data_IF_656800595398
#
_entry.id   IF_656800595398
#
_cell.length_a   1.000
_cell.length_b   1.000
_cell.length_c   1.000
_cell.angle_alpha   90.00
_cell.angle_beta   90.00
_cell.angle_gamma   90.00
#
_symmetry.space_group_name_H-M   'P 1'
#
loop_
_entity.id
_entity.type
_entity.pdbx_description
1 polymer ?
#
# COMPACT_ATOMS: atom_id res chain seq x y z
N UNK A 1 -58.49 14.47 -80.38
CA UNK A 1 -57.86 15.69 -79.63
C UNK A 1 -57.63 15.37 -78.05
N UNK A 2 -56.42 15.02 -77.58
CA UNK A 2 -57.18 14.52 -76.18
C UNK A 2 -55.60 14.63 -75.61
N UNK A 3 -55.41 15.73 -74.74
CA UNK A 3 -54.40 16.03 -73.89
C UNK A 3 -54.01 14.99 -72.65
N UNK A 4 -52.79 14.30 -72.81
CA UNK A 4 -52.08 13.61 -71.54
C UNK A 4 -52.06 14.76 -70.74
N UNK A 5 -52.19 14.39 -69.48
CA UNK A 5 -51.31 15.00 -68.17
C UNK A 5 -51.00 14.04 -67.62
N UNK A 6 -49.01 14.69 -67.41
CA UNK A 6 -48.19 13.32 -66.84
C UNK A 6 -48.43 14.09 -65.53
N UNK A 7 -48.57 12.88 -64.52
CA UNK A 7 -48.79 12.65 -62.89
C UNK A 7 -46.98 12.51 -62.26
N UNK A 8 -46.82 13.22 -62.07
CA UNK A 8 -44.91 13.01 -61.42
C UNK A 8 -45.46 13.01 -59.88
N UNK A 9 -44.74 11.53 -59.16
CA UNK A 9 -45.24 11.37 -58.59
C UNK A 9 -43.75 11.38 -57.60
N UNK A 10 -43.71 11.98 -56.82
CA UNK A 10 -42.87 12.31 -55.94
C UNK A 10 -42.86 11.54 -54.48
N UNK A 11 -41.72 10.67 -54.90
CA UNK A 11 -40.62 9.51 -53.68
C UNK A 11 -39.92 10.45 -52.92
N UNK A 12 -40.60 10.61 -51.86
CA UNK A 12 -40.06 11.19 -50.47
C UNK A 12 -39.09 9.73 -49.55
N UNK A 13 -37.86 10.18 -50.19
CA UNK A 13 -37.13 9.39 -49.27
C UNK A 13 -36.89 9.85 -47.85
N UNK A 14 -37.28 8.86 -46.98
CA UNK A 14 -37.33 9.34 -45.46
C UNK A 14 -35.63 8.65 -45.37
N UNK A 15 -35.01 9.14 -44.93
CA UNK A 15 -33.44 8.97 -44.32
C UNK A 15 -33.42 9.06 -42.67
N UNK A 16 -33.93 7.64 -42.60
CA UNK A 16 -33.79 7.36 -40.81
C UNK A 16 -31.92 7.74 -40.45
N UNK A 17 -31.75 8.97 -40.03
CA UNK A 17 -30.50 9.04 -39.19
C UNK A 17 -30.53 8.64 -37.78
N UNK A 18 -29.81 6.69 -38.23
CA UNK A 18 -29.36 6.30 -36.42
C UNK A 18 -27.80 7.33 -36.29
N UNK A 19 -29.08 7.92 -35.23
CA UNK A 19 -27.60 8.64 -34.10
C UNK A 19 -26.90 7.23 -33.66
N UNK A 20 -25.53 6.74 -33.81
CA UNK A 20 -24.91 5.88 -33.35
C UNK A 20 -24.14 6.62 -32.05
N UNK A 21 -25.14 6.85 -30.73
CA UNK A 21 -23.99 6.54 -30.16
C UNK A 21 -22.82 5.98 -29.70
N UNK A 22 -21.63 5.68 -29.88
CA UNK A 22 -20.35 5.36 -29.55
C UNK A 22 -20.27 5.93 -28.09
N UNK A 23 -20.89 5.60 -27.10
CA UNK A 23 -20.20 4.88 -25.93
C UNK A 23 -18.57 4.56 -26.45
N UNK A 24 -17.46 5.77 -26.25
CA UNK A 24 -16.44 5.60 -26.48
C UNK A 24 -16.45 5.23 -24.91
N UNK A 25 -15.92 3.98 -24.62
CA UNK A 25 -15.59 3.80 -23.31
C UNK A 25 -13.63 4.56 -23.10
N UNK A 26 -13.74 5.80 -22.75
CA UNK A 26 -12.27 6.40 -22.62
C UNK A 26 -11.71 5.42 -21.33
N UNK A 27 -11.37 4.74 -22.14
CA UNK A 27 -9.97 3.90 -21.49
C UNK A 27 -8.92 4.89 -21.43
N UNK A 28 -8.99 5.97 -19.93
CA UNK A 28 -7.76 6.74 -19.75
C UNK A 28 -6.67 6.13 -19.49
N UNK A 29 -5.43 6.05 -20.45
CA UNK A 29 -4.16 6.06 -21.04
C UNK A 29 -3.77 5.72 -19.64
N UNK A 30 -3.42 4.42 -19.27
CA UNK A 30 -2.95 3.84 -17.64
C UNK A 30 -1.68 4.27 -17.51
N UNK A 31 -0.95 5.00 -18.53
CA UNK A 31 0.61 5.20 -18.83
C UNK A 31 0.84 7.00 -18.34
N UNK A 32 -0.08 7.49 -17.90
CA UNK A 32 0.61 8.78 -17.26
C UNK A 32 0.84 8.29 -15.60
N UNK A 33 2.23 7.47 -15.77
CA UNK A 33 3.11 7.41 -14.09
C UNK A 33 3.53 9.04 -13.92
N UNK A 34 2.38 9.60 -12.77
CA UNK A 34 2.96 10.92 -11.79
C UNK A 34 4.38 10.68 -11.52
N UNK A 35 4.97 11.10 -12.16
CA UNK A 35 6.69 11.42 -11.93
C UNK A 35 6.90 11.41 -10.79
N UNK A 36 5.82 12.05 -9.95
CA UNK A 36 6.01 12.04 -8.52
C UNK A 36 6.26 11.30 -7.27
N UNK A 37 6.54 11.70 -5.75
CA UNK A 37 6.63 10.51 -4.84
C UNK A 37 5.11 10.82 -4.57
N UNK A 38 4.88 9.30 -4.20
CA UNK A 38 3.70 8.84 -3.41
C UNK A 38 3.87 9.18 -1.68
N UNK A 39 2.25 10.58 -1.83
CA UNK A 39 2.77 10.79 -0.17
C UNK A 39 0.85 10.30 0.22
N UNK A 40 1.27 9.70 0.99
CA UNK A 40 -0.09 8.49 1.35
C UNK A 40 -0.43 8.47 3.09
N UNK A 41 -2.02 7.93 2.86
CA UNK A 41 -2.51 7.49 4.10
C UNK A 41 -2.64 5.96 3.84
N UNK A 42 -2.34 5.23 5.06
CA UNK A 42 -3.22 3.68 5.22
C UNK A 42 -4.33 4.15 6.11
N UNK A 43 -5.53 3.52 5.73
CA UNK A 43 -6.97 3.36 6.37
C UNK A 43 -6.74 2.05 7.14
N UNK A 44 -7.27 2.04 7.86
CA UNK A 44 -7.56 1.28 8.64
C UNK A 44 -9.35 0.09 8.55
N UNK A 45 -9.14 -1.12 8.72
CA UNK A 45 -10.57 -2.38 7.98
C UNK A 45 -11.41 -0.92 9.02
N UNK A 46 -11.18 -0.61 10.23
CA UNK A 46 -12.34 0.01 10.96
C UNK A 46 -12.61 1.33 10.60
N UNK A 47 -11.77 1.96 10.36
CA UNK A 47 -12.18 3.48 9.62
C UNK A 47 -12.53 3.27 8.33
N UNK A 48 -12.67 2.68 6.92
CA UNK A 48 -12.94 2.63 5.98
C UNK A 48 -14.29 3.26 5.70
N UNK A 49 -15.05 3.15 6.69
CA UNK A 49 -16.90 4.01 6.74
C UNK A 49 -16.54 5.66 6.99
N UNK A 50 -15.75 5.43 7.32
CA UNK A 50 -15.76 7.23 8.16
C UNK A 50 -14.65 8.21 6.72
N UNK A 51 -15.34 7.80 5.80
CA UNK A 51 -14.99 8.72 4.67
C UNK A 51 -14.91 10.06 4.71
N UNK A 52 -15.65 10.75 5.77
CA UNK A 52 -15.88 12.05 5.35
C UNK A 52 -13.91 12.53 6.39
N UNK A 53 -13.79 11.95 7.43
CA UNK A 53 -12.36 12.23 8.21
C UNK A 53 -11.18 11.63 7.57
N UNK A 54 -11.23 10.83 6.95
CA UNK A 54 -10.30 10.18 5.86
C UNK A 54 -10.14 11.39 4.81
N UNK A 55 -11.13 12.12 4.13
CA UNK A 55 -10.87 13.09 2.95
C UNK A 55 -10.53 14.40 3.75
N UNK A 56 -10.63 14.50 4.94
CA UNK A 56 -10.56 15.46 5.83
C UNK A 56 -8.78 15.75 6.14
N UNK A 57 -8.72 14.53 6.35
CA UNK A 57 -6.75 13.81 6.64
C UNK A 57 -6.11 14.11 5.36
N UNK A 58 -6.74 13.48 4.27
CA UNK A 58 -6.44 13.92 3.23
C UNK A 58 -5.53 15.20 2.59
N UNK A 59 -7.00 16.14 3.01
CA UNK A 59 -6.66 17.47 2.68
C UNK A 59 -5.55 18.20 3.54
N UNK A 60 -5.84 18.10 4.88
CA UNK A 60 -5.10 18.21 6.04
C UNK A 60 -3.55 18.21 5.76
N UNK A 61 -3.06 17.03 5.00
CA UNK A 61 -2.05 16.26 5.14
C UNK A 61 -1.66 16.21 3.97
N UNK A 62 -2.21 17.02 2.88
CA UNK A 62 -1.77 17.22 1.43
C UNK A 62 -1.14 15.59 0.88
N UNK A 63 -2.18 15.10 0.60
CA UNK A 63 -1.71 13.28 0.15
C UNK A 63 -1.80 13.16 -1.24
N UNK A 64 -1.45 12.47 -2.03
CA UNK A 64 -2.07 12.62 -3.11
C UNK A 64 -2.49 10.83 -3.35
N UNK A 65 -2.37 10.13 -2.49
CA UNK A 65 -2.47 8.71 -2.21
C UNK A 65 -3.62 7.79 -1.36
N UNK A 66 -3.73 7.32 -1.24
CA UNK A 66 -4.78 6.63 0.21
C UNK A 66 -4.38 4.92 -0.66
N UNK A 67 -4.02 4.35 0.67
CA UNK A 67 -4.14 2.51 0.84
C UNK A 67 -5.56 2.37 1.36
N UNK A 68 -6.41 1.82 0.29
CA UNK A 68 -7.58 1.25 1.13
C UNK A 68 -7.43 -0.28 1.67
N UNK A 69 -7.71 -0.50 2.24
CA UNK A 69 -7.73 -1.90 3.11
C UNK A 69 -8.86 -2.62 2.60
N UNK A 70 -9.16 -3.82 2.31
CA UNK A 70 -10.41 -4.89 1.89
C UNK A 70 -9.74 -5.59 2.96
N UNK A 71 -11.13 -6.00 3.69
CA UNK A 71 -10.97 -6.95 5.17
C UNK A 71 -11.15 -8.56 4.38
N UNK A 72 -9.81 -9.24 4.87
CA UNK A 72 -10.24 -10.78 4.40
C UNK A 72 -10.46 -11.41 5.83
N UNK A 73 -11.79 -11.74 5.89
CA UNK A 73 -11.45 -12.62 7.63
C UNK A 73 -10.83 -14.37 7.91
N UNK A 74 -10.41 -13.86 8.41
CA UNK A 74 -9.20 -15.48 8.71
C UNK A 74 -9.42 -15.98 10.09
N UNK A 75 -10.01 -17.42 10.37
CA UNK A 75 -10.57 -17.80 11.56
C UNK A 75 -9.37 -17.50 12.64
N UNK A 76 -8.43 -18.32 12.20
CA UNK A 76 -7.06 -18.14 13.33
C UNK A 76 -5.64 -18.65 12.31
N UNK A 77 -4.65 -18.18 13.34
CA UNK A 77 -2.98 -18.31 12.70
C UNK A 77 -2.78 -19.21 11.30
N UNK A 78 -3.10 -20.46 11.77
CA UNK A 78 -2.61 -21.56 10.56
C UNK A 78 -3.90 -22.09 9.87
N UNK A 79 -4.87 -21.17 10.04
CA UNK A 79 -5.94 -21.33 8.52
C UNK A 79 -5.88 -21.15 7.47
N UNK A 80 -6.24 -21.47 6.20
CA UNK A 80 -6.37 -21.62 4.89
C UNK A 80 -7.49 -21.18 4.56
N UNK A 81 -8.28 -21.21 4.67
CA UNK A 81 -9.70 -20.66 5.17
C UNK A 81 -10.12 -18.93 5.36
N UNK A 82 -10.26 -18.45 3.97
CA UNK A 82 -10.37 -17.10 4.34
C UNK A 82 -11.27 -16.41 3.54
N UNK A 83 -11.98 -15.07 3.67
CA UNK A 83 -13.14 -14.58 3.08
C UNK A 83 -12.93 -13.62 3.20
N UNK A 84 -13.58 -12.61 2.04
CA UNK A 84 -14.14 -11.19 2.05
C UNK A 84 -15.08 -10.69 2.65
N UNK A 85 -14.66 -10.06 3.53
CA UNK A 85 -15.77 -9.12 4.83
C UNK A 85 -16.86 -8.81 3.45
N UNK A 86 -17.88 -8.74 3.00
CA UNK A 86 -18.62 -7.88 2.06
C UNK A 86 -19.31 -6.46 2.38
N UNK A 87 -19.67 -6.99 3.68
CA UNK A 87 -19.74 -5.44 4.36
C UNK A 87 -18.95 -4.18 4.18
N UNK A 88 -17.86 -4.81 4.72
CA UNK A 88 -16.26 -3.93 4.67
C UNK A 88 -16.31 -3.50 3.32
N UNK A 89 -16.03 -4.43 2.58
CA UNK A 89 -15.32 -4.33 1.21
C UNK A 89 -16.64 -2.95 0.83
N UNK A 90 -18.09 -3.36 0.70
CA UNK A 90 -19.03 -2.31 0.13
C UNK A 90 -18.50 -0.74 0.95
N UNK A 91 -18.26 -0.57 2.37
CA UNK A 91 -17.19 0.46 2.69
C UNK A 91 -16.36 1.26 2.01
N UNK A 92 -15.34 0.14 1.68
CA UNK A 92 -14.08 0.22 0.74
C UNK A 92 -14.38 0.57 -0.48
N UNK A 93 -15.38 0.23 -0.96
CA UNK A 93 -15.90 0.90 -2.60
C UNK A 93 -16.65 2.39 -2.46
N UNK A 94 -16.88 2.55 -1.57
CA UNK A 94 -17.68 3.87 -1.43
C UNK A 94 -16.53 4.82 -1.26
N UNK A 95 -15.48 4.67 -0.65
CA UNK A 95 -13.91 5.24 -0.31
C UNK A 95 -13.37 5.63 -1.60
N UNK A 96 -13.29 4.74 -2.12
CA UNK A 96 -12.57 4.22 -2.96
C UNK A 96 -13.43 5.50 -4.39
N UNK A 97 -14.68 5.08 -4.77
CA UNK A 97 -15.33 6.18 -5.92
C UNK A 97 -14.94 7.89 -4.92
N UNK A 98 -15.10 8.13 -3.87
CA UNK A 98 -15.05 9.25 -3.36
C UNK A 98 -13.91 9.98 -3.45
N UNK A 99 -12.47 9.34 -3.28
CA UNK A 99 -11.16 9.19 -3.81
C UNK A 99 -10.86 9.45 -5.10
N UNK A 100 -11.43 8.81 -5.58
CA UNK A 100 -11.04 9.03 -6.75
C UNK A 100 -11.33 10.06 -7.79
N UNK A 101 -13.01 10.23 -7.32
CA UNK A 101 -13.71 11.65 -7.98
C UNK A 101 -12.81 13.00 -7.39
N UNK A 102 -12.21 12.78 -6.73
CA UNK A 102 -11.40 14.02 -6.40
C UNK A 102 -9.25 14.01 -6.44
N UNK A 103 -9.36 12.90 -7.44
CA UNK A 103 -8.28 12.92 -8.45
C UNK A 103 -7.03 12.23 -7.29
N UNK A 104 -7.64 11.95 -6.55
CA UNK A 104 -6.51 11.15 -5.09
C UNK A 104 -6.41 9.68 -5.19
N UNK A 105 -5.16 9.31 -5.55
CA UNK A 105 -4.79 7.82 -6.10
C UNK A 105 -5.05 7.18 -5.16
N UNK A 106 -5.29 5.45 -5.58
CA UNK A 106 -5.74 4.70 -4.56
C UNK A 106 -4.89 3.38 -5.26
N UNK A 107 -4.35 2.70 -3.87
CA UNK A 107 -3.57 1.71 -3.63
C UNK A 107 -4.72 0.54 -2.55
N UNK A 108 -4.84 -0.30 -3.58
CA UNK A 108 -5.85 -1.83 -2.68
C UNK A 108 -5.21 -2.93 -2.52
N UNK A 109 -5.62 -2.86 -0.89
CA UNK A 109 -4.64 -4.25 -0.26
C UNK A 109 -5.72 -5.35 0.38
N UNK A 110 -5.91 -5.93 0.21
CA UNK A 110 -6.33 -7.23 0.64
C UNK A 110 -5.64 -7.86 2.20
N UNK A 111 -6.43 -7.21 3.02
CA UNK A 111 -5.61 -7.05 4.59
C UNK A 111 -6.51 -8.27 5.28
N UNK A 112 -5.33 -8.90 5.95
CA UNK A 112 -6.01 -10.23 6.21
C UNK A 112 -6.03 -9.89 8.10
N UNK A 113 -7.44 -10.19 8.42
CA UNK A 113 -7.87 -9.46 9.73
C UNK A 113 -8.21 -11.19 10.18
N UNK A 114 -6.62 -11.57 11.15
CA UNK A 114 -7.05 -12.31 11.82
C UNK A 114 -7.54 -12.74 13.16
N UNK A 115 -8.10 -13.59 13.42
CA UNK A 115 -8.99 -13.76 14.56
C UNK A 115 -9.85 -12.89 14.97
N UNK A 116 -10.80 -12.15 14.05
CA UNK A 116 -11.43 -10.95 14.85
C UNK A 116 -10.33 -9.61 14.99
N UNK A 117 -8.94 -9.64 14.54
CA UNK A 117 -8.01 -8.98 14.64
C UNK A 117 -7.24 -8.94 15.81
N UNK A 118 -7.13 -9.89 16.51
CA UNK A 118 -6.70 -10.58 17.75
C UNK A 118 -4.72 -11.15 17.27
N UNK A 119 -4.94 -10.97 16.25
CA UNK A 119 -3.54 -11.45 15.79
C UNK A 119 -3.07 -10.89 14.36
N UNK A 120 -1.90 -10.47 15.15
CA UNK A 120 -1.11 -9.48 13.70
C UNK A 120 -0.67 -10.52 12.68
N UNK A 121 -0.90 -10.02 11.26
CA UNK A 121 -0.34 -10.59 10.16
C UNK A 121 0.87 -11.05 10.10
N UNK A 122 1.85 -10.66 10.24
CA UNK A 122 2.98 -10.92 10.55
C UNK A 122 3.44 -12.50 11.76
N UNK A 123 2.11 -12.68 12.25
CA UNK A 123 1.92 -14.24 12.81
C UNK A 123 1.01 -15.37 12.13
N UNK A 124 0.56 -14.96 10.78
CA UNK A 124 0.05 -15.91 10.29
C UNK A 124 0.72 -17.08 9.36
N UNK A 125 0.48 -18.16 9.82
CA UNK A 125 1.29 -19.41 9.51
C UNK A 125 0.55 -20.29 8.75
N UNK A 126 -0.39 -20.42 7.81
CA UNK A 126 -1.06 -21.80 6.86
C UNK A 126 -0.59 -22.91 7.48
N UNK A 127 -1.52 -23.57 7.24
CA UNK A 127 -1.21 -25.22 7.90
C UNK A 127 -0.69 -26.32 6.85
N UNK A 128 -1.36 -25.13 5.55
CA UNK A 128 -0.94 -25.53 4.23
C UNK A 128 -0.81 -24.69 3.05
N UNK A 129 0.50 -24.39 2.69
CA UNK A 129 0.92 -23.59 1.57
C UNK A 129 0.09 -23.51 0.77
N UNK A 130 -0.07 -24.88 -0.26
CA UNK A 130 -0.55 -24.56 -1.48
C UNK A 130 -2.03 -24.92 -1.56
N UNK A 131 -2.97 -24.75 -0.81
CA UNK A 131 -4.25 -23.94 -0.08
C UNK A 131 -4.29 -22.44 0.27
N UNK A 132 -3.32 -21.97 1.12
CA UNK A 132 -3.09 -20.41 1.21
C UNK A 132 -3.43 -19.80 -0.32
N UNK A 133 -2.02 -20.42 -0.83
CA UNK A 133 -1.91 -19.82 -2.37
C UNK A 133 -3.04 -19.92 -3.37
N UNK A 134 -3.99 -20.81 -3.46
CA UNK A 134 -4.97 -21.00 -4.06
C UNK A 134 -5.94 -20.34 -3.71
N UNK A 135 -6.17 -20.39 -2.63
CA UNK A 135 -7.35 -19.54 -1.69
C UNK A 135 -7.16 -18.00 -1.94
N UNK A 136 -5.84 -17.72 -1.94
CA UNK A 136 -5.27 -16.41 -2.02
C UNK A 136 -5.55 -15.43 -3.14
N UNK A 137 -5.27 -16.23 -4.53
CA UNK A 137 -5.94 -16.17 -5.92
C UNK A 137 -7.23 -16.34 -6.40
N UNK A 138 -7.34 -17.36 -5.91
CA UNK A 138 -8.85 -18.01 -6.65
C UNK A 138 -10.12 -17.17 -5.79
N UNK A 139 -9.82 -17.17 -4.51
CA UNK A 139 -10.94 -16.12 -3.68
C UNK A 139 -10.72 -14.63 -3.23
N UNK A 140 -9.39 -14.37 -3.07
CA UNK A 140 -9.34 -13.09 -2.51
C UNK A 140 -9.22 -12.15 -3.97
N UNK A 141 -7.55 -12.84 -4.80
CA UNK A 141 -7.66 -11.43 -5.68
C UNK A 141 -8.63 -11.86 -6.58
N UNK A 142 -9.19 -12.73 -6.98
CA UNK A 142 -9.90 -12.90 -7.85
C UNK A 142 -11.52 -11.78 -7.51
N UNK A 143 -11.74 -11.98 -6.38
CA UNK A 143 -13.16 -10.96 -5.39
C UNK A 143 -12.76 -9.51 -5.87
N UNK A 144 -11.42 -9.06 -5.87
CA UNK A 144 -11.06 -7.45 -5.91
C UNK A 144 -10.96 -7.45 -7.52
N UNK A 145 -10.45 -8.42 -8.20
CA UNK A 145 -10.65 -8.04 -9.82
C UNK A 145 -11.63 -7.89 -10.18
N UNK A 146 -12.92 -8.66 -9.80
CA UNK A 146 -14.24 -8.78 -10.35
C UNK A 146 -14.75 -8.14 -9.83
N UNK A 147 -14.38 -7.16 -8.65
CA UNK A 147 -15.56 -6.20 -7.89
C UNK A 147 -15.22 -4.77 -7.62
N UNK A 148 -13.62 -4.73 -8.20
CA UNK A 148 -12.73 -3.41 -7.96
C UNK A 148 -12.19 -3.06 -8.83
N UNK A 149 -11.01 -3.54 -9.27
CA UNK A 149 -9.92 -3.55 -10.50
C UNK A 149 -10.36 -3.25 -11.64
N UNK A 150 -11.48 -3.88 -12.00
CA UNK A 150 -12.25 -4.07 -13.18
C UNK A 150 -13.38 -3.05 -13.67
N UNK A 151 -13.05 -2.14 -12.59
CA UNK A 151 -14.38 -1.20 -12.64
C UNK A 151 -13.98 0.12 -12.05
N UNK A 152 -13.01 0.34 -11.74
CA UNK A 152 -12.48 1.67 -10.98
C UNK A 152 -10.48 1.41 -11.56
N UNK A 153 -10.07 2.56 -12.46
CA UNK A 153 -8.88 2.96 -12.39
C UNK A 153 -8.00 2.92 -11.08
N UNK A 154 -7.81 2.12 -10.06
CA UNK A 154 -6.66 2.22 -8.81
C UNK A 154 -5.66 2.23 -9.28
N UNK A 155 -4.59 3.22 -8.73
CA UNK A 155 -3.34 3.21 -9.26
C UNK A 155 -2.01 1.98 -8.83
N UNK A 156 -2.60 1.13 -7.94
CA UNK A 156 -1.70 -0.20 -7.20
C UNK A 156 -2.84 -1.28 -6.91
N UNK A 157 -2.26 -2.36 -6.47
CA UNK A 157 -2.73 -3.04 -6.22
C UNK A 157 -1.57 -4.17 -5.11
N UNK A 158 -1.47 -4.15 -3.60
CA UNK A 158 -0.95 -5.03 -2.84
C UNK A 158 -0.88 -6.09 -2.61
N UNK A 159 -0.09 -7.32 -3.12
CA UNK A 159 -0.94 -8.79 -3.09
C UNK A 159 -0.34 -9.35 -1.92
N UNK A 160 0.15 -8.65 -1.07
CA UNK A 160 0.78 -9.39 0.24
C UNK A 160 0.87 -8.24 1.03
N UNK A 161 0.34 -8.44 2.17
CA UNK A 161 0.51 -7.49 3.68
C UNK A 161 1.18 -8.13 4.38
N UNK A 162 2.36 -8.44 4.98
CA UNK A 162 3.80 -8.55 5.81
C UNK A 162 3.17 -9.75 6.17
N UNK A 163 3.53 -11.14 4.98
CA UNK A 163 3.13 -12.59 5.16
C UNK A 163 3.88 -12.74 5.49
N UNK A 164 4.93 -12.60 7.06
CA UNK A 164 6.49 -13.14 7.01
C UNK A 164 6.52 -14.61 6.58
N UNK A 165 6.08 -15.68 7.19
CA UNK A 165 6.12 -16.53 7.42
C UNK A 165 5.75 -17.51 5.72
N UNK A 166 5.18 -16.66 5.13
CA UNK A 166 4.75 -17.43 3.58
C UNK A 166 6.14 -16.60 2.55
N UNK A 167 6.90 -15.35 2.82
CA UNK A 167 7.61 -15.03 2.41
C UNK A 167 9.16 -15.96 1.65
N UNK A 168 9.14 -16.98 1.74
CA UNK A 168 9.84 -17.94 1.28
C UNK A 168 9.41 -18.49 0.36
N UNK A 169 8.24 -18.78 0.03
CA UNK A 169 7.84 -19.22 -0.85
C UNK A 169 7.19 -18.70 -2.13
N UNK A 170 8.69 -18.42 -2.77
CA UNK A 170 9.36 -18.22 -3.77
C UNK A 170 8.24 -18.46 -5.06
N UNK A 171 8.61 -19.70 -5.62
CA UNK A 171 7.66 -19.77 -7.00
C UNK A 171 5.99 -19.69 -6.70
N UNK A 172 5.54 -19.60 -5.87
CA UNK A 172 4.26 -19.62 -5.27
C UNK A 172 3.95 -17.76 -5.94
N UNK A 173 4.57 -17.03 -5.39
CA UNK A 173 4.62 -16.13 -5.08
C UNK A 173 4.63 -15.28 -6.55
N UNK A 174 5.92 -16.09 -7.56
CA UNK A 174 6.00 -15.47 -8.95
C UNK A 174 4.88 -15.81 -9.41
N UNK A 175 4.03 -17.25 -9.33
CA UNK A 175 2.93 -17.52 -9.81
C UNK A 175 1.63 -16.44 -9.91
N UNK A 176 2.08 -16.17 -8.34
CA UNK A 176 0.58 -15.14 -7.95
C UNK A 176 1.24 -13.94 -8.31
N UNK A 177 2.11 -13.30 -8.75
CA UNK A 177 2.16 -11.94 -9.45
C UNK A 177 2.15 -12.49 -10.81
N UNK A 178 2.12 -13.55 -11.64
CA UNK A 178 1.58 -13.52 -13.22
C UNK A 178 0.17 -13.72 -12.92
N UNK A 179 -0.20 -14.27 -12.33
CA UNK A 179 -1.88 -14.52 -12.38
C UNK A 179 -2.72 -13.25 -12.13
N UNK A 180 -1.94 -12.22 -11.36
CA UNK A 180 -2.29 -10.60 -11.24
C UNK A 180 -2.31 -10.01 -12.66
N UNK A 181 -1.13 -10.18 -13.38
CA UNK A 181 -0.71 -9.58 -14.47
C UNK A 181 -1.77 -9.99 -15.26
N UNK A 182 -2.06 -11.18 -15.75
CA UNK A 182 -3.32 -11.13 -16.75
C UNK A 182 -4.48 -10.36 -16.38
N UNK A 183 -4.65 -10.36 -15.77
CA UNK A 183 -5.95 -9.36 -15.07
C UNK A 183 -5.83 -7.87 -14.77
N UNK A 184 -4.58 -7.75 -14.27
CA UNK A 184 -5.11 -6.49 -13.40
C UNK A 184 -3.41 -5.50 -14.39
N UNK A 185 -3.21 -4.57 -14.79
CA UNK A 185 -2.25 -3.43 -15.53
C UNK A 185 -1.58 -2.71 -14.95
N UNK A 186 -2.34 -2.27 -13.49
CA UNK A 186 -1.94 -1.27 -12.85
C UNK A 186 -0.39 -1.55 -11.98
N UNK A 187 0.25 -0.96 -11.13
CA UNK A 187 0.98 -0.68 -10.50
C UNK A 187 0.45 -2.35 -9.20
N UNK A 188 1.73 -3.18 -9.19
CA UNK A 188 1.46 -4.44 -8.54
C UNK A 188 2.44 -4.00 -7.37
N UNK A 189 2.30 -4.28 -6.48
CA UNK A 189 2.89 -3.98 -5.01
C UNK A 189 3.49 -5.09 -3.70
N UNK A 190 4.74 -5.55 -3.53
CA UNK A 190 4.32 -6.71 -2.44
C UNK A 190 5.15 -5.88 -1.39
N UNK A 191 4.21 -6.06 -0.44
CA UNK A 191 4.48 -5.65 1.03
C UNK A 191 5.37 -6.50 1.75
N UNK A 192 6.68 -6.56 2.10
CA UNK A 192 7.34 -6.95 2.96
C UNK A 192 7.28 -6.73 4.70
N UNK A 193 7.99 -7.27 5.47
CA UNK A 193 8.12 -6.63 6.38
C UNK A 193 9.85 -5.80 6.76
N UNK A 194 9.51 -4.59 7.42
CA UNK A 194 11.13 -4.58 7.72
C UNK A 194 11.66 -5.51 8.16
N UNK A 195 13.21 -5.20 8.55
CA UNK A 195 14.01 -6.48 9.15
C UNK A 195 15.35 -6.12 10.04
N UNK A 196 15.72 -6.77 10.62
CA UNK A 196 17.16 -6.23 11.73
C UNK A 196 18.66 -7.50 11.25
N UNK A 197 19.30 -5.97 11.42
CA UNK A 197 20.80 -6.82 11.43
C UNK A 197 21.46 -6.84 12.37
N UNK A 198 22.55 -7.32 12.96
CA UNK A 198 23.30 -7.82 13.86
C UNK A 198 24.87 -8.44 13.80
N UNK A 199 25.43 -6.87 14.31
CA UNK A 199 26.84 -7.23 14.02
C UNK A 199 27.61 -8.36 14.67
N UNK A 200 26.22 -9.21 16.18
CA UNK A 200 27.46 -10.46 16.82
C UNK A 200 26.82 -11.57 16.00
N UNK A 201 26.03 -11.61 15.20
CA UNK A 201 25.29 -12.88 14.30
C UNK A 201 24.62 -12.46 13.31
N UNK A 202 26.24 -13.20 12.30
CA UNK A 202 26.01 -13.63 10.92
C UNK A 202 25.02 -14.01 10.25
N UNK A 203 23.94 -14.51 10.77
CA UNK A 203 22.89 -14.87 10.35
C UNK A 203 21.66 -14.18 10.03
N UNK A 204 21.64 -12.93 11.10
CA UNK A 204 21.27 -11.97 10.12
C UNK A 204 21.40 -11.24 9.16
N UNK A 205 22.45 -11.36 8.60
CA UNK A 205 22.76 -10.28 7.73
C UNK A 205 22.59 -11.42 6.39
N UNK A 206 22.73 -12.99 6.84
CA UNK A 206 22.25 -13.72 5.55
C UNK A 206 20.86 -13.43 5.60
N UNK A 207 19.91 -13.19 6.35
CA UNK A 207 17.97 -13.40 6.21
C UNK A 207 18.18 -12.25 5.63
N UNK A 208 18.71 -10.95 5.90
CA UNK A 208 18.73 -10.07 5.01
C UNK A 208 19.10 -10.31 3.34
N UNK A 209 20.06 -10.65 3.09
CA UNK A 209 20.84 -10.69 2.07
C UNK A 209 19.60 -11.99 1.43
N UNK A 210 19.35 -12.51 1.77
CA UNK A 210 18.22 -13.74 0.94
C UNK A 210 17.00 -12.90 0.87
N UNK A 211 16.65 -12.12 1.87
CA UNK A 211 15.39 -11.24 2.12
C UNK A 211 15.30 -10.47 0.58
N UNK A 212 16.24 -10.04 0.33
CA UNK A 212 16.15 -8.69 -0.90
C UNK A 212 16.42 -9.39 -2.04
N UNK A 213 16.96 -10.82 -2.12
CA UNK A 213 17.57 -11.16 -3.25
C UNK A 213 16.16 -12.29 -3.92
N UNK A 214 15.11 -12.32 -3.37
CA UNK A 214 13.62 -13.10 -3.62
C UNK A 214 13.15 -12.73 -5.27
N UNK A 215 13.37 -14.01 -5.93
CA UNK A 215 13.09 -13.52 -7.27
C UNK A 215 11.89 -13.10 -7.53
N UNK A 216 11.12 -13.09 -6.84
CA UNK A 216 9.64 -12.49 -7.35
C UNK A 216 9.30 -10.96 -6.97
N UNK A 217 10.01 -10.69 -6.49
CA UNK A 217 10.87 -8.74 -5.79
C UNK A 217 10.89 -7.95 -7.39
N UNK A 218 11.42 -8.74 -8.30
CA UNK A 218 12.03 -8.11 -9.61
C UNK A 218 10.43 -8.21 -10.82
N UNK A 219 9.91 -9.07 -10.08
CA UNK A 219 8.35 -9.24 -11.04
C UNK A 219 7.35 -8.19 -10.67
N UNK A 220 7.38 -7.30 -9.28
CA UNK A 220 6.25 -6.41 -8.89
C UNK A 220 7.07 -4.92 -9.83
N UNK A 221 5.94 -4.01 -9.34
CA UNK A 221 6.29 -2.57 -9.71
C UNK A 221 7.38 -1.68 -8.86
N UNK A 222 6.62 -2.18 -7.79
CA UNK A 222 7.14 -1.14 -6.40
C UNK A 222 7.10 -2.10 -5.69
N UNK A 223 8.32 -2.53 -4.70
CA UNK A 223 8.76 -3.18 -3.26
C UNK A 223 8.15 -2.08 -2.35
N UNK A 224 7.07 -2.31 -1.53
CA UNK A 224 6.79 -1.31 -0.42
C UNK A 224 7.18 -2.44 0.72
N UNK A 225 7.51 -1.58 1.92
CA UNK A 225 8.71 -1.84 3.50
C UNK A 225 7.44 -1.50 4.44
N UNK A 226 6.81 -2.30 4.70
CA UNK A 226 6.33 -1.87 6.40
C UNK A 226 6.92 -1.48 7.38
N UNK A 227 7.49 -0.28 7.62
CA UNK A 227 8.86 0.20 8.09
C UNK A 227 8.76 0.88 8.87
N UNK A 228 9.24 -0.23 10.09
CA UNK A 228 9.49 0.14 11.90
C UNK A 228 10.86 -0.01 12.42
N UNK A 229 11.85 0.63 11.80
CA UNK A 229 12.99 0.73 11.60
C UNK A 229 13.64 1.16 13.30
N UNK A 230 14.16 0.48 14.38
CA UNK A 230 14.46 1.37 15.52
C UNK A 230 15.91 1.93 15.28
N UNK A 231 15.57 3.60 15.16
CA UNK A 231 16.87 4.10 14.77
C UNK A 231 17.53 5.00 15.70
N UNK A 232 16.90 4.98 16.45
CA UNK A 232 17.33 5.86 17.84
C UNK A 232 17.62 4.81 19.53
N UNK A 233 18.91 4.90 20.31
CA UNK A 233 18.93 4.78 21.58
C UNK A 233 18.28 5.68 22.42
N UNK A 234 18.20 6.61 22.08
CA UNK A 234 17.29 8.19 22.82
C UNK A 234 16.00 8.23 23.09
N UNK A 235 15.71 8.51 24.11
CA UNK A 235 14.63 9.00 24.93
C UNK A 235 13.88 10.23 23.57
N UNK A 236 14.69 10.90 23.45
CA UNK A 236 14.09 12.54 22.59
C UNK A 236 15.11 12.82 22.01
N UNK A 237 15.56 12.28 20.83
CA UNK A 237 16.56 12.39 19.91
C UNK A 237 16.30 14.16 18.93
N UNK A 238 17.15 14.27 18.75
CA UNK A 238 16.97 15.95 18.00
C UNK A 238 17.27 15.33 16.42
N UNK A 239 16.45 16.18 15.42
CA UNK A 239 16.63 15.84 14.38
C UNK A 239 18.03 15.55 13.51
N UNK A 240 19.11 16.48 14.10
CA UNK A 240 20.35 15.88 13.49
C UNK A 240 20.55 14.55 14.21
N UNK A 241 20.54 13.97 15.27
CA UNK A 241 20.70 12.80 15.82
C UNK A 241 20.44 11.82 15.08
N UNK A 242 18.69 11.79 14.87
CA UNK A 242 18.25 10.84 14.05
C UNK A 242 18.34 10.69 12.39
N UNK A 243 18.69 11.83 11.81
CA UNK A 243 19.42 12.13 10.45
C UNK A 243 20.73 11.32 10.40
N UNK A 244 21.48 11.64 11.39
CA UNK A 244 22.87 10.71 11.58
C UNK A 244 22.40 8.88 12.12
N UNK A 245 21.70 8.82 12.47
CA UNK A 245 21.29 7.71 13.08
C UNK A 245 21.06 6.56 12.01
N UNK A 246 20.63 7.09 10.64
CA UNK A 246 19.77 6.39 9.43
C UNK A 246 21.31 5.99 8.77
N UNK A 247 22.25 6.77 9.15
CA UNK A 247 23.77 5.90 8.29
C UNK A 247 24.44 5.16 8.94
N UNK A 248 24.08 5.35 10.50
CA UNK A 248 24.81 4.86 11.59
C UNK A 248 24.56 3.34 11.54
N UNK A 249 25.88 2.69 11.55
CA UNK A 249 26.04 1.11 11.95
C UNK A 249 26.06 1.04 13.28
N UNK A 250 26.18 2.09 14.39
CA UNK A 250 26.18 1.61 16.12
C UNK A 250 25.31 1.84 16.79
N UNK A 251 23.85 2.22 16.17
CA UNK A 251 22.95 2.57 16.84
C UNK A 251 22.42 0.51 17.41
N UNK A 252 22.44 0.20 18.56
CA UNK A 252 22.40 -0.99 18.81
C UNK A 252 22.97 -2.10 18.95
N UNK A 253 24.45 -1.20 18.11
CA UNK A 253 25.44 -2.46 17.95
C UNK A 253 25.24 -3.58 16.78
N UNK A 254 24.22 -2.88 15.80
CA UNK A 254 23.78 -3.91 15.12
C UNK A 254 24.19 -3.90 13.87
N UNK A 255 25.32 -3.20 13.16
CA UNK A 255 25.86 -3.04 12.29
C UNK A 255 24.96 -2.67 10.77
N UNK A 256 23.63 -2.09 11.25
CA UNK A 256 22.79 -1.72 10.39
C UNK A 256 22.73 -0.09 9.91
N UNK A 257 23.26 -0.29 8.86
CA UNK A 257 23.02 1.20 8.29
C UNK A 257 21.82 1.21 6.92
N UNK A 258 20.52 1.83 7.11
CA UNK A 258 19.52 1.56 7.03
C UNK A 258 19.19 2.07 5.49
N UNK A 259 19.61 3.22 5.38
CA UNK A 259 19.58 4.17 4.22
C UNK A 259 20.80 3.42 3.16
N UNK A 260 21.88 2.61 3.06
CA UNK A 260 22.63 1.96 2.42
C UNK A 260 22.07 0.45 2.42
N UNK A 261 21.15 0.06 2.98
CA UNK A 261 20.22 -1.50 3.09
C UNK A 261 19.29 -1.54 2.01
N UNK A 262 18.28 -0.18 2.46
CA UNK A 262 16.90 0.21 1.47
C UNK A 262 17.76 0.21 0.04
N UNK A 263 19.12 1.12 -0.26
CA UNK A 263 19.96 1.13 -1.45
C UNK A 263 20.08 -0.57 -2.38
N UNK A 264 20.58 -0.98 -1.08
CA UNK A 264 20.99 -2.51 -1.30
C UNK A 264 19.92 -3.20 -2.20
N UNK A 265 17.93 -3.35 -1.59
CA UNK A 265 16.93 -3.51 -1.69
C UNK A 265 16.70 -3.42 -2.94
N UNK A 266 17.25 -1.58 -3.40
CA UNK A 266 16.57 -1.30 -5.11
C UNK A 266 17.68 -1.53 -5.71
N UNK A 267 18.96 -2.18 -5.59
CA UNK A 267 20.01 -2.67 -6.81
C UNK A 267 20.29 -4.51 -6.52
N UNK A 268 19.40 -4.80 -5.65
CA UNK A 268 19.10 -6.25 -5.67
C UNK A 268 17.71 -6.78 -7.11
N UNK A 269 16.30 -5.62 -6.30
CA UNK A 269 15.43 -6.09 -7.20
C UNK A 269 15.27 -5.65 -8.77
N UNK A 270 15.91 -3.81 -8.31
CA UNK A 270 15.66 -3.32 -9.57
C UNK A 270 14.73 -2.20 -9.92
N UNK A 271 13.78 -2.10 -8.52
CA UNK A 271 12.18 -1.87 -8.29
C UNK A 271 12.87 -0.38 -7.36
N UNK A 272 11.47 0.40 -7.42
CA UNK A 272 11.55 1.55 -6.40
C UNK A 272 11.28 0.89 -5.12
N UNK A 273 12.03 1.77 -4.16
CA UNK A 273 11.59 1.32 -2.51
C UNK A 273 10.56 2.24 -2.39
N UNK A 274 9.10 1.35 -1.80
CA UNK A 274 8.19 2.46 -0.76
C UNK A 274 8.07 2.62 0.33
N UNK A 275 7.75 3.10 1.41
CA UNK A 275 7.50 2.99 2.88
C UNK A 275 5.67 2.73 2.83
N UNK A 276 5.45 1.69 2.78
CA UNK A 276 3.70 1.22 2.57
C UNK A 276 3.44 1.44 3.98
N UNK A 277 4.21 1.44 5.23
CA UNK A 277 3.34 1.48 6.74
C UNK A 277 4.53 2.39 7.52
N UNK A 278 4.58 3.06 7.69
CA UNK A 278 5.56 4.32 8.49
C UNK A 278 4.82 4.97 9.36
N UNK A 279 5.23 5.22 10.50
CA UNK A 279 5.15 6.64 11.42
C UNK A 279 5.93 6.43 12.62
N UNK A 280 5.75 7.27 13.23
CA UNK A 280 7.14 7.51 14.64
C UNK A 280 5.79 7.80 15.81
N UNK A 281 6.11 7.38 16.77
CA UNK A 281 4.42 7.60 17.66
C UNK A 281 5.16 9.28 18.48
N UNK A 282 4.36 9.89 18.56
CA UNK A 282 4.47 11.12 19.51
C UNK A 282 4.56 10.91 21.18
N UNK A 283 5.65 9.92 21.02
CA UNK A 283 5.89 9.51 22.77
C UNK A 283 7.50 9.70 22.50
N UNK A 284 8.05 9.59 23.90
CA UNK A 284 9.62 9.50 24.08
C UNK A 284 9.50 8.38 23.81
N UNK A 285 10.83 7.35 23.45
CA UNK A 285 11.35 6.40 22.71
C UNK A 285 10.38 5.94 21.38
N UNK A 286 9.54 6.73 21.07
CA UNK A 286 9.21 6.42 19.39
C UNK A 286 10.34 6.15 18.26
N UNK A 287 11.22 6.49 18.72
CA UNK A 287 12.56 6.36 17.49
C UNK A 287 13.24 4.74 18.03
N UNK A 288 13.02 4.33 19.65
CA UNK A 288 13.32 2.97 19.72
C UNK A 288 12.81 1.71 19.25
N UNK A 289 11.36 2.25 19.50
CA UNK A 289 10.25 1.51 19.14
C UNK A 289 9.22 1.33 18.31
N UNK A 290 9.21 2.24 17.03
CA UNK A 290 8.67 2.97 15.85
C UNK A 290 7.56 1.92 15.84
N UNK A 291 7.17 1.05 16.05
CA UNK A 291 6.18 -0.41 15.86
C UNK A 291 4.79 -0.35 17.22
N UNK A 292 5.40 0.38 18.59
CA UNK A 292 4.98 0.15 19.53
C UNK A 292 4.23 2.00 20.13
N UNK A 293 2.98 2.07 19.48
CA UNK A 293 2.04 2.91 20.01
C UNK A 293 2.31 3.99 21.59
N UNK A 294 2.44 2.83 22.48
CA UNK A 294 2.71 2.53 23.96
C UNK A 294 3.90 2.34 24.70
N UNK A 295 4.41 2.90 23.66
CA UNK A 295 6.37 2.32 24.04
C UNK A 295 6.93 3.83 25.10
N UNK A 296 6.25 4.40 25.71
CA UNK A 296 6.38 5.74 26.65
C UNK A 296 5.21 6.18 26.77
N UNK A 297 5.00 6.61 28.55
CA UNK A 297 3.39 6.86 28.84
C UNK A 297 3.91 8.80 28.51
N UNK A 298 4.81 9.40 28.53
CA UNK A 298 5.03 10.51 28.14
C UNK A 298 5.34 11.20 26.59
N UNK A 299 4.12 12.02 26.27
CA UNK A 299 3.60 12.63 24.89
C UNK A 299 5.12 13.37 24.58
N UNK A 300 5.64 13.20 23.41
CA UNK A 300 6.47 14.24 22.95
C UNK A 300 6.46 14.03 20.94
N UNK A 301 5.81 15.36 20.77
CA UNK A 301 5.09 15.88 19.66
C UNK A 301 6.87 15.80 18.48
N UNK A 302 7.98 16.21 19.35
CA UNK A 302 9.15 16.81 18.64
C UNK A 302 10.04 14.96 18.21
N UNK A 303 9.68 14.28 19.18
CA UNK A 303 10.10 12.34 18.45
C UNK A 303 9.09 12.59 17.50
N UNK A 304 8.38 12.32 17.00
CA UNK A 304 7.63 12.39 15.93
C UNK A 304 8.03 12.95 14.75
N UNK A 305 8.29 14.94 15.11
CA UNK A 305 8.49 15.57 14.74
C UNK A 305 10.11 15.18 13.69
N UNK A 306 10.19 15.12 14.49
CA UNK A 306 12.09 15.11 14.20
C UNK A 306 12.67 13.84 13.80
N UNK A 307 11.89 12.44 13.64
CA UNK A 307 11.92 11.57 13.07
C UNK A 307 11.33 11.72 11.41
N UNK A 308 9.82 12.17 11.90
CA UNK A 308 9.59 12.69 9.83
C UNK A 308 10.26 13.41 9.15
N UNK A 309 10.45 14.46 9.61
CA UNK A 309 11.50 15.34 9.03
C UNK A 309 12.78 14.55 8.41
N UNK A 310 13.85 13.76 9.53
CA UNK A 310 15.07 13.27 8.91
C UNK A 310 14.81 12.19 7.88
N UNK A 311 13.81 11.39 8.40
CA UNK A 311 13.42 10.44 7.39
C UNK A 311 13.08 10.91 5.80
N UNK A 312 12.38 11.86 5.84
CA UNK A 312 11.69 12.71 4.58
C UNK A 312 13.25 13.42 4.02
N UNK A 313 14.15 14.51 4.35
CA UNK A 313 15.15 14.93 4.44
C UNK A 313 16.09 13.96 3.50
N UNK A 314 16.37 12.68 4.07
CA UNK A 314 17.27 11.87 3.56
C UNK A 314 16.77 10.98 2.71
N UNK A 315 15.61 10.62 2.70
CA UNK A 315 14.93 9.28 1.59
C UNK A 315 14.67 10.23 0.14
N UNK A 316 13.71 11.47 0.63
CA UNK A 316 12.55 12.11 -0.37
C UNK A 316 14.12 12.31 -1.87
N UNK A 317 15.20 12.78 -1.13
CA UNK A 317 16.40 12.72 -2.79
C UNK A 317 16.78 11.91 -3.36
N UNK A 318 16.23 10.50 -2.58
CA UNK A 318 16.77 9.41 -3.55
C UNK A 318 15.93 9.02 -4.59
N UNK A 319 16.33 8.88 -5.78
CA UNK A 319 15.65 8.57 -6.80
C UNK A 319 14.72 7.04 -6.98
N UNK A 320 15.40 6.18 -6.45
CA UNK A 320 14.94 4.93 -5.91
C UNK A 320 13.80 4.98 -5.26
N UNK A 321 13.71 5.83 -3.86
CA UNK A 321 12.38 6.20 -3.21
C UNK A 321 11.26 6.72 -3.81
N UNK A 322 10.15 5.70 -3.48
CA UNK A 322 8.82 5.91 -4.46
C UNK A 322 8.34 7.08 -3.47
N UNK A 323 7.98 6.84 -1.76
CA UNK A 323 7.11 7.66 -0.79
C UNK A 323 7.36 7.46 0.61
N UNK A 324 6.20 7.74 0.83
CA UNK A 324 5.85 7.07 2.37
C UNK A 324 4.30 7.22 2.63
N UNK A 325 3.92 5.87 3.35
CA UNK A 325 2.95 6.28 4.16
C UNK A 325 2.23 5.81 5.20
N UNK A 326 1.88 6.98 5.61
CA UNK A 326 1.24 7.52 6.88
C UNK A 326 0.42 6.11 7.73
N UNK A 327 1.22 5.52 8.71
CA UNK A 327 0.68 4.82 9.56
C UNK A 327 -0.13 5.49 10.90
N UNK A 328 -1.14 5.55 10.53
CA UNK A 328 -2.81 5.47 9.95
C UNK A 328 -3.61 6.86 9.82
N UNK A 329 -4.03 6.99 8.92
CA UNK A 329 -5.31 8.03 8.80
C UNK A 329 -6.78 7.86 8.99
N UNK A 330 -7.71 9.07 9.06
CA UNK A 330 -9.55 8.67 9.04
C UNK A 330 -9.98 8.36 10.80
N UNK A 331 -8.71 7.81 11.64
CA UNK A 331 -9.42 8.04 13.11
C UNK A 331 -9.52 9.37 13.87
N UNK A 332 -10.96 9.01 14.26
CA UNK A 332 -11.20 9.88 15.18
C UNK A 332 -10.57 10.06 17.05
N UNK A 333 -9.81 9.23 17.07
CA UNK A 333 -8.90 9.32 18.50
C UNK A 333 -7.72 10.23 17.98
N UNK A 334 -8.02 11.62 18.34
CA UNK A 334 -7.20 12.05 18.35
C UNK A 334 -5.92 12.24 19.56
N UNK A 335 -6.29 11.36 20.45
CA UNK A 335 -5.24 10.89 21.62
C UNK A 335 -4.12 9.48 20.83
N UNK A 336 -4.66 8.76 20.10
CA UNK A 336 -3.70 7.85 19.50
C UNK A 336 -2.00 8.61 19.49
N UNK A 337 -1.17 7.77 19.48
CA UNK A 337 0.19 8.39 19.63
C UNK A 337 0.76 8.32 17.94
N UNK A 338 -0.05 7.88 17.01
CA UNK A 338 0.56 7.67 15.79
C UNK A 338 -0.68 8.89 14.73
N UNK A 339 -1.42 9.32 15.20
CA UNK A 339 -1.66 10.76 14.77
C UNK A 339 -0.53 11.52 14.45
N UNK A 340 -0.58 12.46 13.54
CA UNK A 340 0.33 13.51 13.09
C UNK A 340 -0.53 14.71 13.83
N UNK A 341 0.13 15.14 14.62
CA UNK A 341 0.48 16.58 15.23
C UNK A 341 0.86 17.71 15.08
N UNK A 342 1.92 17.31 13.51
CA UNK A 342 2.40 18.65 13.63
C UNK A 342 2.37 18.79 11.81
N UNK A 343 2.04 19.82 10.91
CA UNK A 343 1.69 20.11 9.43
C UNK A 343 3.29 19.93 9.11
N UNK A 344 4.22 20.21 10.01
CA UNK A 344 5.66 20.80 8.85
C UNK A 344 6.33 19.82 8.18
#
# INVERSE_FOLDING_TARGET
MKKNKSLISFLGVFIMLFSFCFQGNVQADVNTVQSGKIKSGNVTVWEVGNVAKVLADVERLNLNTVNVPIQVDIPNVTSTNMVINQAQKQQAIILIQELLKRNIQVIVEPFPYIQQGNVGETEWNPSNINDFFWNWKTVILQDIFNSITSKYNVYGLKIASNFVNMEYAEGYWSDTIDFVRQQYKGNVLYQMNWWLTASWDPSYEAKFVEKINRPYLKKVDIVSIDSWFEVSEKRNPSYEEVKQSLFATTVYNRGQNVVQQLEQLHKATGKPVYFGGFNVPARELGLQNPWNPDVSNVFSKNVQLNGWRAYRDVLEPKPYFKGFSIWFIGSNDSTHAYQIHSQE
#
